data_IF_532993252112
#
_entry.id   IF_532993252112
#
_cell.length_a   1.000
_cell.length_b   1.000
_cell.length_c   1.000
_cell.angle_alpha   90.00
_cell.angle_beta   90.00
_cell.angle_gamma   90.00
#
_symmetry.space_group_name_H-M   'P 1'
#
loop_
_entity.id
_entity.type
_entity.pdbx_description
1 polymer ?
#
# COMPACT_ATOMS: atom_id res chain seq x y z
N UNK A 1 21.46 14.64 16.99
CA UNK A 1 20.74 14.37 15.74
C UNK A 1 21.39 13.48 14.69
N UNK A 2 22.92 13.85 14.14
CA UNK A 2 23.61 12.89 13.51
C UNK A 2 23.66 11.48 14.11
N UNK A 3 24.21 11.44 15.34
CA UNK A 3 24.12 9.86 15.98
C UNK A 3 22.72 9.51 15.76
N UNK A 4 21.47 9.90 16.17
CA UNK A 4 20.36 9.52 16.23
C UNK A 4 19.89 8.79 14.93
N UNK A 5 20.64 9.35 14.05
CA UNK A 5 19.68 8.78 12.07
C UNK A 5 20.69 7.88 12.02
N UNK A 6 22.66 8.09 12.69
CA UNK A 6 23.26 6.83 11.96
C UNK A 6 22.32 5.26 12.87
N UNK A 7 22.12 5.51 13.96
CA UNK A 7 21.25 4.61 14.75
C UNK A 7 20.47 3.81 14.13
N UNK A 8 19.27 4.84 13.60
CA UNK A 8 18.47 4.28 13.00
C UNK A 8 18.83 3.65 12.07
N UNK A 9 19.36 4.20 10.42
CA UNK A 9 19.95 3.69 9.80
C UNK A 9 20.52 2.11 10.12
N UNK A 10 21.13 2.05 11.38
CA UNK A 10 22.24 0.67 11.06
C UNK A 10 20.58 -0.46 11.96
N UNK A 11 20.01 0.51 12.47
CA UNK A 11 18.73 -0.66 13.33
C UNK A 11 17.76 -0.89 11.76
N UNK A 12 17.45 -0.48 10.79
CA UNK A 12 17.00 -0.75 9.88
C UNK A 12 17.55 -1.70 9.30
N UNK A 13 18.70 -1.96 8.76
CA UNK A 13 19.15 -2.75 7.89
C UNK A 13 19.43 -3.88 8.53
N UNK A 14 19.66 -3.80 10.46
CA UNK A 14 19.57 -5.01 11.08
C UNK A 14 18.28 -5.80 10.93
N UNK A 15 17.01 -4.99 11.23
CA UNK A 15 15.69 -5.64 10.88
C UNK A 15 15.26 -6.03 9.25
N UNK A 16 16.18 -5.35 8.39
CA UNK A 16 15.76 -6.07 7.25
C UNK A 16 16.95 -7.74 7.25
N UNK A 17 17.87 -7.49 7.55
CA UNK A 17 18.77 -8.50 8.06
C UNK A 17 17.57 -10.19 8.54
N UNK A 18 17.54 -9.35 9.94
CA UNK A 18 16.55 -10.78 10.68
C UNK A 18 15.33 -10.88 9.25
N UNK A 19 14.76 -10.04 9.22
CA UNK A 19 13.28 -10.43 8.15
C UNK A 19 13.70 -11.89 7.17
N UNK A 20 14.92 -11.46 6.59
CA UNK A 20 15.36 -12.22 5.48
C UNK A 20 15.76 -13.53 5.61
N UNK A 21 16.47 -13.30 7.23
CA UNK A 21 16.73 -14.73 7.74
C UNK A 21 15.65 -15.54 8.42
N UNK A 22 14.72 -14.83 8.74
CA UNK A 22 13.45 -15.32 8.70
C UNK A 22 12.37 -15.59 7.81
N UNK A 23 12.13 -15.24 6.86
CA UNK A 23 11.81 -16.11 5.92
C UNK A 23 12.46 -17.11 5.05
N UNK A 24 14.26 -17.00 5.26
CA UNK A 24 14.61 -18.37 5.13
C UNK A 24 14.30 -19.14 5.80
N UNK A 25 14.45 -18.80 7.07
CA UNK A 25 14.36 -20.28 7.93
C UNK A 25 12.73 -20.64 7.67
N UNK A 26 11.70 -19.98 7.66
CA UNK A 26 10.62 -20.18 6.93
C UNK A 26 10.09 -20.99 6.06
N UNK A 27 10.74 -20.65 5.08
CA UNK A 27 10.42 -21.18 3.60
C UNK A 27 11.13 -22.42 3.21
N UNK A 28 12.88 -22.61 4.05
CA UNK A 28 13.48 -23.15 3.35
C UNK A 28 13.62 -24.09 4.17
N UNK A 29 14.73 -23.10 5.53
CA UNK A 29 15.51 -24.12 6.23
C UNK A 29 14.20 -25.41 7.50
N UNK A 30 13.30 -25.22 7.95
CA UNK A 30 12.28 -25.48 8.75
C UNK A 30 11.74 -26.64 8.21
N UNK A 31 10.54 -26.26 6.51
CA UNK A 31 10.47 -27.17 5.91
C UNK A 31 11.01 -28.52 5.49
N UNK A 32 12.43 -27.86 5.08
CA UNK A 32 13.35 -29.12 4.61
C UNK A 32 13.25 -29.82 5.86
N UNK A 33 14.26 -29.71 6.81
CA UNK A 33 14.52 -30.64 8.05
C UNK A 33 12.84 -31.51 8.34
N UNK A 34 11.99 -30.47 8.60
CA UNK A 34 10.83 -31.20 8.86
C UNK A 34 10.28 -32.56 8.06
N UNK A 35 10.76 -32.14 6.30
CA UNK A 35 10.62 -33.11 4.93
C UNK A 35 11.14 -34.49 5.38
N UNK A 36 12.63 -33.92 6.03
CA UNK A 36 13.80 -34.96 6.07
C UNK A 36 13.53 -35.99 7.24
N UNK A 37 12.82 -35.06 8.44
CA UNK A 37 12.18 -36.26 9.37
C UNK A 37 10.67 -36.93 9.07
N UNK A 38 10.15 -36.58 8.31
CA UNK A 38 8.82 -37.58 7.55
C UNK A 38 7.80 -36.78 8.68
N UNK A 39 7.85 -35.41 9.06
CA UNK A 39 6.64 -34.55 10.24
C UNK A 39 6.16 -33.72 9.36
N UNK A 40 4.72 -33.53 9.65
CA UNK A 40 4.38 -32.18 9.43
C UNK A 40 3.76 -31.19 10.34
N UNK A 41 4.17 -32.01 11.54
CA UNK A 41 4.11 -30.70 12.79
C UNK A 41 4.81 -31.48 13.92
N UNK A 42 5.59 -30.37 14.82
CA UNK A 42 6.48 -30.53 15.71
C UNK A 42 6.10 -29.22 16.72
N UNK A 43 6.03 -29.93 18.08
CA UNK A 43 5.64 -29.35 19.11
C UNK A 43 6.89 -29.30 19.97
N UNK A 44 7.64 -28.13 19.86
CA UNK A 44 9.31 -27.63 20.40
C UNK A 44 9.20 -26.71 21.51
N UNK A 45 9.42 -26.42 23.38
CA UNK A 45 9.25 -25.49 23.84
C UNK A 45 8.10 -24.83 23.99
N UNK A 46 6.82 -25.99 23.87
CA UNK A 46 5.56 -25.08 24.02
C UNK A 46 5.33 -24.26 22.86
N UNK A 47 5.81 -24.01 21.59
CA UNK A 47 5.47 -23.48 20.64
C UNK A 47 4.95 -25.02 19.22
N UNK A 48 4.18 -25.14 18.57
CA UNK A 48 3.86 -25.52 17.48
C UNK A 48 4.12 -25.01 16.42
N UNK A 49 5.19 -26.20 15.58
CA UNK A 49 5.49 -25.64 14.48
C UNK A 49 4.69 -26.57 13.37
N UNK A 50 3.96 -26.36 12.38
CA UNK A 50 3.18 -26.45 11.47
C UNK A 50 3.65 -26.00 9.56
N UNK A 51 4.01 -27.10 9.09
CA UNK A 51 4.16 -27.06 7.66
C UNK A 51 2.99 -27.31 7.01
N UNK A 52 3.00 -25.70 5.89
CA UNK A 52 1.24 -25.18 5.13
C UNK A 52 1.52 -24.98 4.38
N UNK A 53 1.20 -25.48 3.07
CA UNK A 53 1.44 -25.22 1.68
C UNK A 53 0.88 -23.67 1.90
N UNK A 54 1.88 -22.80 1.44
CA UNK A 54 1.54 -21.36 1.22
C UNK A 54 1.83 -20.83 -0.08
N UNK A 55 0.59 -20.87 -1.03
CA UNK A 55 0.24 -20.56 -2.51
C UNK A 55 0.04 -18.90 -2.25
N UNK A 56 1.03 -18.10 -3.02
CA UNK A 56 1.25 -16.92 -3.28
C UNK A 56 1.34 -16.29 -4.66
N UNK A 57 0.27 -15.65 -5.55
CA UNK A 57 -0.17 -15.25 -6.61
C UNK A 57 -0.32 -14.08 -7.22
N UNK A 58 0.46 -13.39 -8.08
CA UNK A 58 0.13 -12.17 -8.72
C UNK A 58 0.51 -12.24 -10.29
N UNK A 59 -0.35 -11.34 -10.85
CA UNK A 59 -0.23 -11.67 -12.54
C UNK A 59 0.47 -10.29 -12.77
N UNK A 60 1.85 -10.41 -12.87
CA UNK A 60 2.36 -9.15 -13.82
C UNK A 60 2.12 -8.62 -14.60
N UNK A 61 2.10 -7.04 -14.69
CA UNK A 61 1.90 -6.06 -15.73
C UNK A 61 2.06 -6.39 -16.62
N UNK A 62 3.37 -7.33 -17.01
CA UNK A 62 3.49 -7.44 -18.43
C UNK A 62 2.79 -8.76 -19.08
N UNK A 63 2.10 -9.84 -18.02
CA UNK A 63 1.34 -11.01 -18.49
C UNK A 63 0.12 -10.90 -18.22
N UNK A 64 -0.89 -9.46 -17.88
CA UNK A 64 -2.12 -9.26 -17.72
C UNK A 64 -3.17 -9.54 -18.62
N UNK A 65 -2.40 -8.92 -19.89
CA UNK A 65 -3.25 -9.38 -21.38
C UNK A 65 -3.68 -11.21 -21.10
N UNK A 66 -2.56 -11.59 -21.43
CA UNK A 66 -2.19 -12.95 -21.79
C UNK A 66 -2.93 -14.05 -20.76
N UNK A 67 -2.61 -13.26 -19.62
CA UNK A 67 -3.27 -13.98 -18.25
C UNK A 67 -4.89 -13.98 -18.33
N UNK A 68 -5.49 -12.45 -18.53
CA UNK A 68 -6.97 -12.89 -18.74
C UNK A 68 -7.76 -13.48 -20.24
N UNK A 69 -6.50 -13.20 -21.19
CA UNK A 69 -7.21 -14.01 -22.10
C UNK A 69 -7.52 -15.14 -21.84
N UNK A 70 -6.03 -16.17 -21.19
CA UNK A 70 -6.36 -17.71 -20.77
C UNK A 70 -7.63 -18.10 -20.02
N UNK A 71 -7.71 -17.00 -18.47
CA UNK A 71 -9.20 -16.98 -17.92
C UNK A 71 -10.26 -17.21 -18.74
N UNK A 72 -10.30 -16.19 -19.70
CA UNK A 72 -11.68 -16.40 -20.58
C UNK A 72 -12.20 -17.61 -21.08
N UNK A 73 -10.77 -17.98 -22.09
CA UNK A 73 -10.60 -19.13 -22.89
C UNK A 73 -11.24 -20.90 -22.19
N UNK A 74 -10.50 -20.59 -20.84
CA UNK A 74 -10.69 -21.77 -19.74
C UNK A 74 -12.04 -21.45 -18.65
N UNK A 75 -13.18 -20.18 -19.29
CA UNK A 75 -14.18 -20.39 -18.57
C UNK A 75 -13.97 -19.38 -17.11
N UNK A 76 -13.23 -18.95 -16.67
CA UNK A 76 -12.83 -18.68 -15.44
C UNK A 76 -12.30 -17.32 -14.92
N UNK A 77 -13.57 -16.82 -16.03
CA UNK A 77 -13.57 -15.30 -15.99
C UNK A 77 -14.63 -14.35 -14.81
N UNK A 78 -15.12 -15.42 -13.78
CA UNK A 78 -15.81 -14.66 -12.82
C UNK A 78 -14.74 -14.05 -11.64
N UNK A 79 -13.76 -14.44 -11.54
CA UNK A 79 -13.05 -14.18 -11.38
C UNK A 79 -11.92 -12.68 -11.16
N UNK A 80 -12.17 -12.35 -12.75
CA UNK A 80 -11.65 -11.11 -12.94
C UNK A 80 -12.72 -9.56 -13.01
N UNK A 81 -12.48 -8.95 -11.90
CA UNK A 81 -12.64 -7.75 -11.30
C UNK A 81 -12.32 -6.54 -12.40
N UNK A 82 -13.51 -5.64 -13.18
CA UNK A 82 -13.50 -4.37 -13.54
C UNK A 82 -13.63 -3.57 -12.70
N UNK A 83 -12.78 -2.50 -12.84
CA UNK A 83 -12.87 -0.88 -11.85
C UNK A 83 -13.04 -0.07 -13.07
N UNK A 84 -14.14 0.62 -13.19
CA UNK A 84 -14.16 1.84 -13.92
C UNK A 84 -13.93 3.45 -13.05
N UNK A 85 -12.65 4.02 -13.14
CA UNK A 85 -12.61 5.13 -12.15
C UNK A 85 -12.35 6.41 -13.52
N UNK A 86 -13.37 7.30 -13.32
CA UNK A 86 -13.74 8.43 -13.46
C UNK A 86 -13.20 9.74 -12.91
N UNK A 87 -12.08 10.77 -13.74
CA UNK A 87 -11.01 11.59 -12.43
C UNK A 87 -11.84 12.76 -13.44
N UNK A 88 -12.31 13.84 -11.97
CA UNK A 88 -12.65 14.98 -12.18
C UNK A 88 -11.72 15.79 -11.59
N UNK A 89 -11.37 16.88 -12.50
CA UNK A 89 -10.02 17.81 -11.89
C UNK A 89 -11.23 19.04 -10.85
N UNK A 90 -10.47 20.53 -11.02
CA UNK A 90 -11.04 21.17 -9.83
C UNK A 90 -12.18 21.62 -10.71
N UNK A 91 -13.40 22.25 -10.45
CA UNK A 91 -14.88 23.09 -10.74
C UNK A 91 -15.20 21.92 -11.33
N UNK A 92 -15.19 20.83 -11.54
CA UNK A 92 -15.69 19.93 -12.44
C UNK A 92 -16.69 18.77 -11.20
N UNK A 93 -17.12 19.52 -9.88
CA UNK A 93 -17.75 18.60 -9.28
C UNK A 93 -19.38 18.28 -9.80
N UNK A 94 -20.03 19.57 -10.49
CA UNK A 94 -21.11 19.01 -11.36
C UNK A 94 -21.01 18.02 -12.29
N UNK A 95 -20.28 18.09 -13.10
CA UNK A 95 -20.23 17.48 -13.87
C UNK A 95 -19.70 15.49 -13.40
N UNK A 96 -19.15 15.39 -12.44
CA UNK A 96 -19.04 14.61 -11.47
C UNK A 96 -20.12 13.97 -10.78
N UNK A 97 -21.34 14.59 -10.42
CA UNK A 97 -22.71 14.43 -9.90
C UNK A 97 -23.40 13.99 -10.97
N UNK A 98 -23.14 14.29 -12.29
CA UNK A 98 -24.16 14.01 -13.37
C UNK A 98 -23.77 12.70 -13.94
N UNK A 99 -22.45 12.60 -13.62
CA UNK A 99 -21.51 11.36 -13.84
C UNK A 99 -22.35 9.80 -13.22
N UNK A 100 -22.72 10.32 -12.28
CA UNK A 100 -22.67 9.53 -10.91
C UNK A 100 -24.31 9.09 -11.19
N UNK A 101 -25.33 10.29 -11.48
CA UNK A 101 -26.89 10.35 -11.73
C UNK A 101 -27.06 8.88 -12.79
N UNK A 102 -26.33 9.27 -13.59
CA UNK A 102 -26.27 8.93 -15.08
C UNK A 102 -26.33 6.91 -14.46
N UNK A 103 -24.84 6.32 -14.02
CA UNK A 103 -24.68 5.74 -13.86
C UNK A 103 -25.94 4.99 -12.36
N UNK A 104 -26.22 5.40 -11.91
CA UNK A 104 -27.18 4.95 -11.15
C UNK A 104 -28.34 4.52 -11.43
N UNK A 105 -28.82 5.71 -12.02
CA UNK A 105 -29.91 5.14 -12.88
C UNK A 105 -30.08 4.05 -14.07
N UNK A 106 -28.82 3.73 -13.77
CA UNK A 106 -28.68 2.21 -14.81
C UNK A 106 -28.53 1.28 -13.96
N UNK A 107 -28.95 1.07 -12.39
CA UNK A 107 -28.52 0.52 -11.91
C UNK A 107 -27.31 0.21 -11.27
N UNK A 108 -25.92 0.87 -11.83
CA UNK A 108 -24.36 0.65 -11.69
C UNK A 108 -24.06 1.01 -9.87
N UNK A 109 -23.83 0.21 -9.28
CA UNK A 109 -23.03 0.45 -7.81
C UNK A 109 -22.02 1.47 -7.94
N UNK A 110 -22.02 2.96 -7.41
CA UNK A 110 -21.24 3.87 -7.57
C UNK A 110 -20.95 4.18 -6.41
N UNK A 111 -19.32 4.01 -5.87
CA UNK A 111 -18.76 5.13 -4.70
C UNK A 111 -18.28 6.36 -5.28
N UNK A 112 -18.36 7.26 -4.65
CA UNK A 112 -17.14 8.47 -4.90
C UNK A 112 -16.65 8.59 -4.13
N UNK A 113 -15.52 8.87 -4.30
CA UNK A 113 -14.30 9.84 -3.20
C UNK A 113 -14.20 10.87 -3.22
N UNK A 114 -14.41 12.24 -2.83
CA UNK A 114 -13.77 13.63 -2.80
C UNK A 114 -12.62 13.65 -1.85
N UNK A 115 -11.92 13.90 -2.40
CA UNK A 115 -10.30 14.37 -1.48
C UNK A 115 -9.44 15.38 -1.83
N UNK A 116 -8.86 16.33 -1.23
CA UNK A 116 -7.93 17.08 -1.85
C UNK A 116 -6.17 16.47 -1.75
N UNK A 117 -5.54 16.78 -2.73
CA UNK A 117 -4.29 15.78 -3.00
C UNK A 117 -3.51 16.49 -1.50
N UNK A 118 -2.68 15.69 -0.73
CA UNK A 118 -2.04 16.28 0.37
C UNK A 118 -0.82 17.21 -0.10
N UNK A 119 -0.50 17.02 -1.29
CA UNK A 119 1.01 18.46 -1.41
C UNK A 119 0.10 19.58 -1.94
N UNK A 120 -0.99 19.33 -2.54
CA UNK A 120 -1.74 20.23 -2.98
C UNK A 120 -1.89 21.26 -1.71
N UNK A 121 -2.97 20.37 -0.25
CA UNK A 121 -3.23 20.89 0.88
C UNK A 121 -2.45 21.67 1.74
N UNK A 122 -0.81 21.10 1.47
CA UNK A 122 0.36 21.62 2.11
C UNK A 122 0.80 22.82 1.29
N UNK A 123 0.16 23.05 -0.09
CA UNK A 123 1.02 23.92 -0.54
C UNK A 123 0.31 25.10 -0.37
N UNK A 124 -1.53 24.56 -0.49
CA UNK A 124 -2.11 25.98 0.14
C UNK A 124 -2.11 26.27 1.46
N UNK A 125 -1.74 25.09 2.58
CA UNK A 125 -1.79 25.83 4.05
C UNK A 125 -0.95 26.67 4.45
N UNK A 126 0.59 26.59 3.20
CA UNK A 126 1.79 27.22 3.56
C UNK A 126 1.94 28.41 2.95
N UNK A 127 0.92 28.58 1.92
CA UNK A 127 0.65 30.08 1.32
C UNK A 127 -0.25 30.54 2.08
N UNK A 128 -1.01 30.41 2.51
CA UNK A 128 -1.87 31.31 3.29
C UNK A 128 -1.54 31.51 4.52
N UNK A 129 -0.43 30.52 5.22
CA UNK A 129 0.18 31.15 6.49
C UNK A 129 0.89 32.30 5.97
N UNK A 130 2.02 31.56 4.98
CA UNK A 130 3.28 32.68 4.39
C UNK A 130 2.75 34.51 4.14
N UNK A 131 1.17 34.42 4.29
CA UNK A 131 0.75 35.71 3.29
C UNK A 131 -0.70 36.34 4.99
N UNK A 132 0.31 35.66 5.83
CA UNK A 132 -1.14 36.17 7.01
C UNK A 132 -2.29 36.13 6.91
N UNK A 133 -3.16 35.26 6.18
CA UNK A 133 -4.21 35.26 5.56
C UNK A 133 -5.04 33.95 7.14
N UNK A 134 -5.93 33.78 7.15
CA UNK A 134 -6.70 33.41 8.36
C UNK A 134 -6.43 31.87 7.71
N UNK A 135 -6.36 30.76 8.53
CA UNK A 135 -6.59 29.54 8.28
C UNK A 135 -6.48 28.61 9.56
N UNK A 136 -7.64 28.09 9.35
CA UNK A 136 -7.90 26.82 10.88
C UNK A 136 -7.32 25.70 10.43
N UNK A 137 -5.89 25.70 11.45
CA UNK A 137 -4.80 25.12 11.09
C UNK A 137 -5.06 23.31 11.58
N UNK A 138 -6.35 23.17 13.08
CA UNK A 138 -7.07 22.08 13.71
C UNK A 138 -7.60 21.40 12.64
N UNK A 139 -8.71 22.05 11.77
CA UNK A 139 -9.55 21.71 10.73
C UNK A 139 -8.69 20.86 9.73
N UNK A 140 -7.69 21.97 9.19
CA UNK A 140 -7.06 20.67 8.04
C UNK A 140 -6.05 20.47 8.76
N UNK A 141 -6.14 19.42 9.90
CA UNK A 141 -5.02 18.50 10.47
C UNK A 141 -3.19 19.37 9.80
N UNK A 142 -3.25 20.63 10.38
CA UNK A 142 -2.06 21.48 9.68
C UNK A 142 -1.51 21.43 11.02
N UNK A 143 0.12 21.13 10.97
CA UNK A 143 1.04 21.74 11.85
C UNK A 143 1.66 22.25 11.11
N UNK A 144 2.74 23.49 11.75
CA UNK A 144 3.40 24.08 10.97
C UNK A 144 4.78 24.33 12.41
N UNK A 145 5.80 23.93 12.02
CA UNK A 145 7.00 24.16 12.57
C UNK A 145 8.07 24.24 11.98
N UNK A 146 9.43 24.92 12.93
CA UNK A 146 10.93 24.99 12.05
C UNK A 146 11.77 23.57 12.38
N UNK A 147 12.05 22.82 11.91
CA UNK A 147 12.84 21.50 11.51
C UNK A 147 14.27 21.82 11.16
N UNK A 148 15.37 20.86 12.59
CA UNK A 148 16.50 20.75 11.78
C UNK A 148 16.47 19.90 10.56
N UNK A 149 17.29 20.17 9.75
CA UNK A 149 17.59 19.12 8.48
C UNK A 149 19.47 18.99 8.06
N UNK A 150 19.67 17.89 8.21
CA UNK A 150 21.06 17.85 7.57
C UNK A 150 21.44 17.47 6.11
N UNK A 151 22.11 18.29 5.75
CA UNK A 151 22.41 18.21 4.70
C UNK A 151 23.89 17.61 4.89
N UNK A 152 24.17 16.85 4.01
CA UNK A 152 25.64 16.46 3.71
C UNK A 152 26.31 17.66 2.41
N UNK A 153 27.13 18.47 3.10
CA UNK A 153 28.49 19.20 1.90
C UNK A 153 28.98 18.10 0.76
N UNK A 154 28.87 18.22 -0.39
CA UNK A 154 29.19 17.48 -1.24
C UNK A 154 30.97 18.07 -1.01
#
# INVERSE_FOLDING_TARGET
LRSVEQQIEETEQHLKSLKAEKQKLSIEGIPNLMDEMGVERLDVDGVSVERKLIVQASIPVGNREEAFEWLRDNQLDDIIKNDIICSFGKGQDNLAGDVVGILQDKGFPVTTKTYVHPSTLKAFVKERFENGKPIDLDMFGAFITNAAQIRRKA
#
